data_IF_148101985162
#
_entry.id   IF_148101985162
#
_cell.length_a   1.000
_cell.length_b   1.000
_cell.length_c   1.000
_cell.angle_alpha   90.00
_cell.angle_beta   90.00
_cell.angle_gamma   90.00
#
_symmetry.space_group_name_H-M   'P 1'
#
loop_
_entity.id
_entity.type
_entity.pdbx_description
1 polymer ?
#
# COMPACT_ATOMS: atom_id res chain seq x y z
N UNK A 1 11.28 -3.71 -10.69
CA UNK A 1 11.72 -4.26 -9.05
C UNK A 1 10.68 -4.31 -8.47
N UNK A 2 10.55 -5.47 -7.47
CA UNK A 2 9.02 -5.37 -6.85
C UNK A 2 9.72 -5.15 -5.44
N UNK A 3 8.73 -4.49 -4.24
CA UNK A 3 8.68 -4.18 -2.99
C UNK A 3 7.60 -5.40 -2.35
N UNK A 4 8.12 -6.47 -1.30
CA UNK A 4 7.51 -7.03 -0.53
C UNK A 4 7.02 -6.49 0.83
N UNK A 5 5.88 -6.37 1.35
CA UNK A 5 6.06 -6.15 2.83
C UNK A 5 5.16 -7.01 3.61
N UNK A 6 5.94 -8.17 4.66
CA UNK A 6 5.52 -8.83 5.05
C UNK A 6 4.96 -8.60 6.63
N UNK A 7 3.12 -9.00 6.38
CA UNK A 7 2.39 -8.61 7.29
C UNK A 7 2.50 -7.32 7.71
N UNK A 8 2.22 -6.45 7.51
CA UNK A 8 2.31 -4.43 7.30
C UNK A 8 1.47 -4.26 8.61
N UNK A 9 1.94 -3.48 9.44
CA UNK A 9 1.21 -3.32 10.77
C UNK A 9 0.49 -1.96 10.66
N UNK A 10 1.56 -0.73 9.79
CA UNK A 10 0.68 0.96 9.62
C UNK A 10 0.68 1.19 8.38
N UNK A 11 -0.62 1.69 8.68
CA UNK A 11 -0.98 1.44 7.28
C UNK A 11 -0.47 3.00 6.48
N UNK A 12 0.14 4.11 7.20
CA UNK A 12 0.91 5.50 6.68
C UNK A 12 1.99 4.79 5.87
N UNK A 13 2.65 3.66 6.74
CA UNK A 13 3.85 3.11 6.04
C UNK A 13 3.66 2.18 4.22
N UNK A 14 2.44 1.18 4.63
CA UNK A 14 1.95 0.90 3.36
C UNK A 14 1.91 2.09 2.47
N UNK A 15 0.83 3.16 2.56
CA UNK A 15 0.49 4.22 1.66
C UNK A 15 1.53 4.55 0.92
N UNK A 16 2.78 5.15 2.14
CA UNK A 16 3.59 5.91 1.25
C UNK A 16 4.81 5.26 0.70
N UNK A 17 5.21 3.92 0.64
CA UNK A 17 5.69 2.75 -0.01
C UNK A 17 4.79 2.63 -1.01
N UNK A 18 3.43 2.38 -0.95
CA UNK A 18 2.63 2.28 -2.20
C UNK A 18 2.62 3.77 -3.32
N UNK A 19 2.70 5.03 -2.73
CA UNK A 19 3.20 6.29 -3.49
C UNK A 19 4.23 6.25 -3.94
N UNK A 20 5.31 5.79 -3.55
CA UNK A 20 6.69 5.35 -4.10
C UNK A 20 6.69 3.90 -5.26
N UNK A 21 5.86 3.47 -4.93
CA UNK A 21 6.06 2.44 -6.14
C UNK A 21 5.17 2.67 -7.02
N UNK A 22 4.15 3.13 -7.11
CA UNK A 22 3.56 4.32 -8.31
C UNK A 22 4.33 5.24 -8.85
N UNK A 23 5.62 5.68 -7.76
CA UNK A 23 5.89 7.04 -9.09
C UNK A 23 7.48 6.40 -9.39
N UNK A 24 7.60 4.96 -9.38
CA UNK A 24 8.70 4.06 -9.20
C UNK A 24 8.50 3.01 -11.04
N UNK A 25 7.02 3.14 -10.74
CA UNK A 25 6.22 2.01 -11.83
C UNK A 25 7.16 0.01 -11.20
N UNK A 26 7.71 0.55 -9.79
CA UNK A 26 7.65 -0.67 -8.92
C UNK A 26 6.07 -1.66 -8.85
N UNK A 27 6.40 -2.87 -8.34
CA UNK A 27 5.07 -3.83 -7.87
C UNK A 27 5.13 -3.67 -6.64
N UNK A 28 4.16 -3.34 -6.00
CA UNK A 28 4.22 -3.41 -4.67
C UNK A 28 3.65 -5.04 -4.33
N UNK A 29 4.11 -6.01 -3.02
CA UNK A 29 3.38 -6.87 -2.98
C UNK A 29 3.13 -6.93 -1.00
N UNK A 30 1.85 -7.42 -0.63
CA UNK A 30 1.61 -7.09 0.68
C UNK A 30 1.48 -8.98 0.97
N UNK A 31 1.93 -9.40 1.76
CA UNK A 31 1.73 -10.39 2.37
C UNK A 31 0.64 -10.59 3.81
N UNK A 32 -0.31 -11.24 3.54
CA UNK A 32 -0.70 -11.51 5.33
C UNK A 32 -0.32 -12.10 6.34
N UNK A 33 -0.79 -11.99 7.62
CA UNK A 33 -2.05 -10.74 7.81
C UNK A 33 -1.73 -9.50 7.93
N UNK A 34 -2.55 -8.57 7.57
CA UNK A 34 -2.15 -7.45 7.69
C UNK A 34 -2.70 -6.74 9.35
N UNK A 35 -1.88 -5.40 9.66
CA UNK A 35 -2.57 -5.08 11.02
C UNK A 35 -3.74 -4.04 10.76
N UNK A 36 -3.97 -3.85 9.67
CA UNK A 36 -4.86 -2.81 8.93
C UNK A 36 -5.71 -3.52 7.64
N UNK A 37 -7.18 -2.89 7.47
CA UNK A 37 -7.97 -3.05 6.59
C UNK A 37 -7.65 -2.45 5.56
N UNK A 38 -7.24 -2.73 4.19
CA UNK A 38 -8.13 -2.15 2.86
C UNK A 38 -9.16 -2.29 2.05
N UNK A 39 -9.39 -0.48 2.66
CA UNK A 39 -10.85 -0.91 1.74
C UNK A 39 -10.91 0.54 0.71
N UNK A 40 -11.82 0.46 -0.09
CA UNK A 40 -12.15 2.13 -0.79
C UNK A 40 -12.27 2.79 -0.34
N UNK A 41 -12.95 3.29 0.74
CA UNK A 41 -13.15 4.36 1.44
C UNK A 41 -11.80 4.75 2.18
N UNK A 42 -11.39 3.89 2.94
CA UNK A 42 -9.82 3.99 3.36
C UNK A 42 -8.66 4.59 2.42
N UNK A 43 -8.83 3.94 0.87
CA UNK A 43 -7.63 4.53 0.03
C UNK A 43 -8.36 5.63 -0.55
N UNK A 44 -9.71 6.10 -0.60
CA UNK A 44 -10.14 7.77 -1.35
C UNK A 44 -9.74 8.40 -0.27
N UNK A 45 -9.73 8.16 1.08
CA UNK A 45 -9.75 9.23 2.46
C UNK A 45 -8.23 9.52 2.53
N UNK A 46 -7.21 8.65 1.97
CA UNK A 46 -6.10 8.70 2.07
C UNK A 46 -5.06 9.24 0.99
N UNK A 47 -5.80 9.87 -0.71
CA UNK A 47 -5.89 10.30 -1.43
C UNK A 47 -4.49 9.10 -2.04
N UNK A 48 -5.30 7.94 -2.23
CA UNK A 48 -4.43 6.47 -2.93
C UNK A 48 -4.97 6.23 -4.39
N UNK A 49 -5.62 7.52 -4.85
CA UNK A 49 -6.07 7.01 -6.40
C UNK A 49 -5.52 6.72 -7.03
N UNK A 50 -4.11 5.68 -6.95
CA UNK A 50 -3.44 5.27 -8.05
C UNK A 50 -3.33 3.37 -7.08
N UNK A 51 -4.16 3.09 -6.46
CA UNK A 51 -4.35 2.29 -5.79
C UNK A 51 -5.40 1.49 -6.66
N UNK A 52 -5.31 0.94 -7.75
CA UNK A 52 -6.26 -0.08 -8.85
C UNK A 52 -5.79 -1.20 -8.40
#
# INVERSE_FOLDING_TARGET
MNVILLEPEIPQNTGNIGRTCCATGTKLHLIEPMGFRINEKNLKRAGMDYWD
#
